data_IF_759975882952
#
_entry.id   IF_759975882952
#
_cell.length_a   1.000
_cell.length_b   1.000
_cell.length_c   1.000
_cell.angle_alpha   90.00
_cell.angle_beta   90.00
_cell.angle_gamma   90.00
#
_symmetry.space_group_name_H-M   'P 1'
#
loop_
_entity.id
_entity.type
_entity.pdbx_description
1 polymer ?
#
# COMPACT_ATOMS: atom_id res chain seq x y z
N UNK A 1 17.59 -46.10 -18.25
CA UNK A 1 18.37 -46.82 -19.19
C UNK A 1 17.91 -48.36 -18.47
N UNK A 2 17.52 -49.04 -19.47
CA UNK A 2 17.50 -50.38 -17.95
C UNK A 2 18.71 -51.45 -18.32
N UNK A 3 19.65 -51.36 -17.68
CA UNK A 3 20.35 -52.69 -17.44
C UNK A 3 19.55 -54.21 -17.71
N UNK A 4 20.24 -54.80 -19.35
CA UNK A 4 19.32 -55.97 -19.47
C UNK A 4 20.16 -57.35 -18.95
N UNK A 5 19.47 -57.39 -17.38
CA UNK A 5 20.54 -58.54 -17.36
C UNK A 5 20.91 -60.19 -17.80
N UNK A 6 20.45 -60.38 -18.85
CA UNK A 6 20.67 -61.49 -19.63
C UNK A 6 21.45 -61.53 -20.42
N UNK A 7 21.65 -59.95 -21.26
CA UNK A 7 23.06 -59.87 -21.89
C UNK A 7 23.87 -59.67 -20.98
N UNK A 8 24.11 -59.08 -20.00
CA UNK A 8 25.30 -58.82 -18.73
C UNK A 8 26.02 -60.24 -18.95
N UNK A 9 25.25 -61.50 -18.30
CA UNK A 9 25.30 -62.81 -17.91
C UNK A 9 26.04 -63.26 -19.75
N UNK A 10 25.05 -62.83 -20.68
CA UNK A 10 25.98 -63.44 -22.18
C UNK A 10 27.60 -63.18 -22.16
N UNK A 11 27.99 -61.60 -21.22
CA UNK A 11 28.88 -60.97 -21.81
C UNK A 11 30.16 -61.59 -20.58
N UNK A 12 29.64 -62.67 -19.66
CA UNK A 12 30.45 -63.50 -19.06
C UNK A 12 30.95 -63.21 -17.61
N UNK A 13 29.89 -61.80 -17.44
CA UNK A 13 30.41 -61.33 -16.23
C UNK A 13 30.29 -61.89 -14.89
N UNK A 14 30.86 -61.96 -13.75
CA UNK A 14 30.81 -62.73 -12.48
C UNK A 14 29.42 -62.08 -11.40
N UNK A 15 28.71 -63.03 -11.06
CA UNK A 15 27.37 -62.83 -10.49
C UNK A 15 27.42 -61.37 -9.63
N UNK A 16 28.62 -61.46 -8.89
CA UNK A 16 28.65 -60.23 -7.83
C UNK A 16 28.85 -58.98 -8.74
N UNK A 17 29.31 -58.85 -9.74
CA UNK A 17 29.89 -57.84 -11.05
C UNK A 17 28.04 -56.85 -11.80
N UNK A 18 27.71 -57.93 -12.04
CA UNK A 18 26.36 -58.12 -12.27
C UNK A 18 24.95 -57.27 -11.18
N UNK A 19 25.35 -58.24 -10.45
CA UNK A 19 24.36 -57.59 -8.91
C UNK A 19 24.79 -55.94 -8.38
N UNK A 20 26.64 -55.81 -8.57
CA UNK A 20 26.81 -54.31 -8.30
C UNK A 20 26.44 -53.12 -9.15
N UNK A 21 26.30 -53.55 -10.27
CA UNK A 21 25.89 -52.75 -11.88
C UNK A 21 24.59 -52.54 -11.81
N UNK A 22 23.61 -53.27 -11.48
CA UNK A 22 22.32 -53.47 -11.27
C UNK A 22 21.89 -52.64 -10.20
N UNK A 23 22.65 -52.42 -9.30
CA UNK A 23 22.48 -52.06 -7.89
C UNK A 23 22.66 -49.90 -7.57
N UNK A 24 24.11 -50.10 -8.62
CA UNK A 24 24.44 -48.67 -8.91
C UNK A 24 23.46 -47.63 -9.59
N UNK A 25 23.10 -48.63 -11.40
CA UNK A 25 21.90 -48.03 -11.74
C UNK A 25 20.66 -47.79 -10.71
N UNK A 26 20.36 -48.85 -10.24
CA UNK A 26 18.95 -48.41 -9.56
C UNK A 26 19.32 -47.44 -8.81
N UNK A 27 20.07 -47.52 -8.15
CA UNK A 27 20.64 -45.93 -7.25
C UNK A 27 20.53 -44.49 -7.86
N UNK A 28 21.77 -44.67 -8.83
CA UNK A 28 20.88 -43.29 -9.66
C UNK A 28 20.09 -42.67 -10.05
N UNK A 29 18.81 -44.00 -10.36
CA UNK A 29 17.56 -43.50 -10.58
C UNK A 29 16.88 -42.97 -9.78
N UNK A 30 17.25 -43.49 -8.39
CA UNK A 30 16.96 -43.36 -7.12
C UNK A 30 17.21 -41.37 -6.65
N UNK A 31 18.22 -41.53 -7.11
CA UNK A 31 19.34 -39.90 -6.54
C UNK A 31 18.64 -39.21 -7.46
N UNK A 32 17.81 -39.33 -9.02
CA UNK A 32 17.31 -38.32 -9.55
C UNK A 32 15.92 -38.13 -9.25
N UNK A 33 15.38 -39.10 -8.64
CA UNK A 33 13.61 -39.12 -8.24
C UNK A 33 13.95 -38.53 -6.91
N UNK A 34 14.59 -38.65 -6.28
CA UNK A 34 14.77 -37.67 -5.02
C UNK A 34 14.81 -36.51 -5.53
N UNK A 35 15.67 -35.62 -6.33
CA UNK A 35 16.40 -34.67 -6.60
C UNK A 35 14.91 -33.80 -6.85
N UNK A 36 14.19 -34.53 -7.87
CA UNK A 36 12.64 -34.12 -8.69
C UNK A 36 11.94 -34.20 -7.40
N UNK A 37 11.91 -34.26 -6.03
CA UNK A 37 10.74 -34.50 -5.13
C UNK A 37 11.72 -33.72 -3.95
N UNK A 38 12.97 -32.98 -4.35
CA UNK A 38 13.50 -31.72 -3.27
C UNK A 38 13.08 -30.33 -3.86
N UNK A 39 12.64 -29.93 -5.12
CA UNK A 39 12.57 -28.93 -5.47
C UNK A 39 11.02 -27.94 -5.28
N UNK A 40 10.82 -27.29 -4.12
CA UNK A 40 9.86 -26.58 -3.90
C UNK A 40 9.17 -26.62 -2.52
N UNK A 41 9.75 -27.12 -2.16
CA UNK A 41 9.96 -27.11 -0.42
C UNK A 41 9.13 -25.83 0.33
N UNK A 42 9.16 -24.68 -0.47
CA UNK A 42 9.05 -22.82 0.22
C UNK A 42 8.37 -22.26 -1.20
N UNK A 43 7.15 -23.07 -1.50
CA UNK A 43 6.07 -22.18 -2.62
C UNK A 43 6.26 -20.63 -1.82
N UNK A 44 6.33 -19.16 -2.91
CA UNK A 44 6.41 -18.10 -2.80
C UNK A 44 5.18 -17.49 -1.98
N UNK A 45 5.59 -17.33 -0.54
CA UNK A 45 4.26 -16.47 0.35
C UNK A 45 4.25 -14.95 -0.42
N UNK A 46 3.13 -14.55 -0.12
CA UNK A 46 2.83 -12.99 -0.99
C UNK A 46 2.26 -12.58 0.56
N UNK A 47 2.18 -11.18 0.54
CA UNK A 47 0.74 -10.16 0.92
C UNK A 47 -0.46 -10.79 0.85
N UNK A 48 -0.93 -11.66 0.05
CA UNK A 48 -2.37 -12.24 -0.29
C UNK A 48 -2.81 -13.63 0.94
N UNK A 49 -1.62 -14.21 1.47
CA UNK A 49 -1.13 -14.92 1.97
C UNK A 49 -1.65 -15.23 3.56
N UNK A 50 -1.17 -13.53 3.80
CA UNK A 50 -1.56 -13.52 5.34
C UNK A 50 -2.74 -13.21 5.37
N UNK A 51 -3.58 -14.02 6.36
CA UNK A 51 -4.38 -14.36 7.10
C UNK A 51 -4.90 -12.90 7.97
N UNK A 52 -5.92 -12.71 8.70
CA UNK A 52 -6.29 -11.48 9.94
C UNK A 52 -5.61 -10.11 9.31
N UNK A 53 -5.14 -9.93 8.29
CA UNK A 53 -4.14 -8.23 8.41
C UNK A 53 -5.10 -7.66 8.66
N UNK A 54 -4.86 -6.06 9.59
CA UNK A 54 -5.76 -5.46 9.97
C UNK A 54 -6.15 -4.80 8.70
N UNK A 55 -7.39 -4.05 8.99
CA UNK A 55 -8.09 -3.42 8.06
C UNK A 55 -7.37 -2.08 8.07
N UNK A 56 -6.90 -1.84 9.16
CA UNK A 56 -6.38 -0.16 9.36
C UNK A 56 -5.24 0.06 10.03
N UNK A 57 -3.89 0.24 9.12
CA UNK A 57 -2.80 0.53 9.72
C UNK A 57 -3.11 1.97 10.41
N UNK A 58 -2.12 2.25 11.50
CA UNK A 58 -2.09 3.71 12.13
C UNK A 58 -0.85 4.42 11.06
N UNK A 59 -1.34 5.80 10.35
CA UNK A 59 -0.62 6.18 9.27
C UNK A 59 0.72 6.83 10.16
N UNK A 60 1.68 6.99 9.57
CA UNK A 60 2.94 8.25 9.81
C UNK A 60 2.58 9.33 9.32
N UNK A 61 3.44 10.53 10.16
CA UNK A 61 3.11 11.93 9.79
C UNK A 61 3.27 11.99 8.27
N UNK A 62 2.46 13.38 7.64
CA UNK A 62 1.80 13.05 6.43
C UNK A 62 0.75 14.66 6.35
N UNK A 63 1.07 15.43 5.00
CA UNK A 63 0.38 16.54 5.01
C UNK A 63 -0.41 16.22 4.32
N UNK A 64 -1.48 17.13 4.18
CA UNK A 64 -2.56 17.22 3.22
C UNK A 64 -2.86 18.59 2.44
N UNK A 65 -2.99 18.44 1.11
CA UNK A 65 -3.40 19.84 0.55
C UNK A 65 -4.81 20.17 1.07
N UNK A 66 -5.27 21.65 0.73
CA UNK A 66 -6.52 22.05 0.98
C UNK A 66 -7.94 21.56 -0.11
N UNK A 67 -7.29 21.01 -0.73
CA UNK A 67 -8.06 19.71 -2.05
C UNK A 67 -8.69 18.88 -1.31
N UNK A 68 -7.97 18.47 -0.53
CA UNK A 68 -8.45 16.77 0.29
C UNK A 68 -9.01 17.35 1.89
N UNK A 69 -9.58 18.77 2.14
CA UNK A 69 -10.28 18.90 3.08
C UNK A 69 -11.25 19.14 3.28
N UNK A 70 -12.64 18.07 3.31
CA UNK A 70 -14.01 18.22 2.79
C UNK A 70 -14.50 19.11 3.56
N UNK A 71 -15.29 20.11 3.55
CA UNK A 71 -16.23 21.02 3.83
C UNK A 71 -15.29 22.00 4.40
N UNK A 72 -13.88 22.11 4.30
CA UNK A 72 -13.14 23.21 4.33
C UNK A 72 -14.02 24.85 4.47
N UNK A 73 -14.66 24.80 3.30
CA UNK A 73 -15.27 25.69 3.04
C UNK A 73 -16.51 26.04 4.01
N UNK A 74 -17.06 25.06 4.29
CA UNK A 74 -18.11 25.62 5.32
C UNK A 74 -17.76 25.92 6.68
N UNK A 75 -16.69 25.15 7.31
CA UNK A 75 -16.19 25.28 8.07
C UNK A 75 -14.83 27.15 8.06
N UNK A 76 -14.67 27.72 7.33
CA UNK A 76 -14.30 29.13 6.91
C UNK A 76 -15.84 29.78 6.63
N UNK A 77 -16.88 29.77 6.81
CA UNK A 77 -18.10 30.53 6.32
C UNK A 77 -18.78 30.82 7.61
N UNK A 78 -17.71 30.37 9.31
CA UNK A 78 -18.18 31.18 10.00
C UNK A 78 -17.15 32.06 10.98
N UNK A 79 -16.35 31.98 10.17
CA UNK A 79 -15.54 32.57 10.50
C UNK A 79 -15.12 34.11 9.70
N UNK A 80 -16.31 34.77 10.72
CA UNK A 80 -16.14 36.45 10.65
C UNK A 80 -14.29 37.20 11.40
N UNK A 81 -14.30 37.72 10.67
CA UNK A 81 -12.98 38.42 10.91
C UNK A 81 -13.24 38.98 12.49
N UNK A 82 -12.57 38.74 13.70
CA UNK A 82 -12.63 39.02 14.74
C UNK A 82 -11.62 40.07 15.07
N UNK A 83 -12.35 41.16 14.70
CA UNK A 83 -11.58 42.83 15.14
C UNK A 83 -11.24 42.53 16.36
N UNK A 84 -10.39 42.34 17.46
CA UNK A 84 -10.51 43.06 18.81
C UNK A 84 -11.68 44.01 19.90
N UNK A 85 -12.31 44.79 18.75
CA UNK A 85 -12.91 45.45 18.62
C UNK A 85 -14.41 45.88 18.56
N UNK A 86 -14.63 44.57 18.54
CA UNK A 86 -16.09 44.26 17.67
C UNK A 86 -16.48 43.89 16.29
N UNK A 87 -15.95 44.59 15.34
CA UNK A 87 -16.20 44.85 14.10
C UNK A 87 -16.34 43.68 13.37
N UNK A 88 -17.69 43.60 12.78
CA UNK A 88 -18.23 41.57 12.04
C UNK A 88 -17.48 42.14 10.59
N UNK A 89 -17.51 43.29 9.97
CA UNK A 89 -17.54 43.88 8.94
C UNK A 89 -17.11 44.72 8.39
N UNK A 90 -16.29 45.23 7.42
CA UNK A 90 -15.48 46.29 6.38
C UNK A 90 -16.17 46.93 5.45
N UNK A 91 -16.59 47.68 5.51
CA UNK A 91 -17.61 48.17 3.80
C UNK A 91 -16.76 49.54 3.51
N UNK A 92 -16.41 49.82 2.52
CA UNK A 92 -15.96 51.07 1.53
C UNK A 92 -17.29 51.29 1.17
N UNK A 93 -17.16 52.84 1.50
CA UNK A 93 -18.51 53.79 1.29
C UNK A 93 -17.89 54.95 1.10
N UNK A 94 -18.32 55.84 0.11
CA UNK A 94 -18.67 57.39 0.20
C UNK A 94 -18.79 58.07 1.14
N UNK A 95 -18.31 59.46 1.33
CA UNK A 95 -18.76 60.45 2.61
C UNK A 95 -20.14 60.60 2.28
N UNK A 96 -20.57 61.02 1.13
CA UNK A 96 -22.37 61.33 0.88
C UNK A 96 -22.67 60.02 1.34
N UNK A 97 -22.91 58.71 1.05
CA UNK A 97 -23.02 57.73 1.38
C UNK A 97 -23.57 57.25 2.77
N UNK A 98 -22.05 57.67 3.67
CA UNK A 98 -22.29 57.24 4.77
C UNK A 98 -23.36 58.14 5.22
N UNK A 99 -23.36 59.17 5.50
CA UNK A 99 -24.04 60.76 6.25
C UNK A 99 -25.36 60.10 5.65
N UNK A 100 -26.04 59.73 4.41
CA UNK A 100 -27.35 59.26 3.98
C UNK A 100 -27.93 57.77 4.88
N UNK A 101 -26.60 57.03 5.35
CA UNK A 101 -27.17 55.96 6.36
C UNK A 101 -28.16 56.55 7.82
N UNK A 102 -29.82 55.91 7.50
CA UNK A 102 -30.39 55.98 8.44
C UNK A 102 -29.94 55.39 9.56
N UNK A 103 -29.22 54.45 9.43
CA UNK A 103 -29.31 54.07 11.03
C UNK A 103 -27.24 53.25 10.60
N UNK A 104 -26.63 53.44 11.66
CA UNK A 104 -25.07 53.17 11.39
C UNK A 104 -25.06 51.88 12.18
N UNK A 105 -24.10 50.79 11.95
CA UNK A 105 -24.66 49.34 12.52
C UNK A 105 -23.44 48.96 13.54
N UNK A 106 -23.78 49.09 14.72
CA UNK A 106 -22.34 49.42 15.38
C UNK A 106 -21.25 48.06 15.40
N UNK A 107 -21.01 46.91 14.55
CA UNK A 107 -20.33 45.99 14.01
C UNK A 107 -19.74 46.42 12.76
N UNK A 108 -20.61 47.23 11.94
CA UNK A 108 -19.62 47.19 11.11
C UNK A 108 -18.56 48.84 10.58
N UNK A 109 -17.38 48.50 10.65
CA UNK A 109 -16.71 49.47 10.53
C UNK A 109 -16.81 50.28 8.92
N UNK A 110 -17.21 51.24 8.97
CA UNK A 110 -17.05 52.09 7.44
C UNK A 110 -15.97 52.76 6.90
N UNK A 111 -15.29 52.47 6.03
CA UNK A 111 -13.78 52.97 5.86
C UNK A 111 -14.49 54.04 4.15
N UNK A 112 -14.51 55.57 5.29
CA UNK A 112 -14.48 56.72 4.35
C UNK A 112 -13.62 56.58 3.14
N UNK A 113 -13.90 56.11 1.59
CA UNK A 113 -13.03 56.65 0.82
C UNK A 113 -13.41 58.02 -0.09
N UNK A 114 -11.98 58.37 0.03
CA UNK A 114 -12.22 59.92 -1.20
C UNK A 114 -12.80 59.69 -2.25
#
# INVERSE_FOLDING_TARGET
MALDEKKLREAGLPASLISLLISITKAADRASAAAAAAGDGGGSITWADINDKPATFPPSDHSHAPADITELQAAVEGWTVRTSDGVSRIVPITQAAYDALGTKVATTLYLITS
#
